data_IF_614508360069
#
_entry.id   IF_614508360069
#
_cell.length_a   1.000
_cell.length_b   1.000
_cell.length_c   1.000
_cell.angle_alpha   90.00
_cell.angle_beta   90.00
_cell.angle_gamma   90.00
#
_symmetry.space_group_name_H-M   'P 1'
#
loop_
_entity.id
_entity.type
_entity.pdbx_description
1 polymer ?
#
# COMPACT_ATOMS: atom_id res chain seq x y z
N UNK A 1 2.34 9.55 15.96
CA UNK A 1 3.21 8.64 15.16
C UNK A 1 2.70 7.92 13.98
N UNK A 2 3.00 7.71 12.59
CA UNK A 2 2.08 6.63 11.76
C UNK A 2 2.10 5.47 11.84
N UNK A 3 1.30 5.12 11.70
CA UNK A 3 1.00 3.52 11.96
C UNK A 3 0.22 2.91 10.33
N UNK A 4 0.65 1.93 10.26
CA UNK A 4 0.49 1.33 9.10
C UNK A 4 0.38 -0.10 8.82
N UNK A 5 0.10 -0.79 8.25
CA UNK A 5 0.21 -2.40 7.92
C UNK A 5 0.43 -2.52 6.48
N UNK A 6 1.45 -3.85 6.56
CA UNK A 6 2.15 -4.02 5.50
C UNK A 6 2.13 -5.30 5.03
N UNK A 7 1.54 -5.52 3.75
CA UNK A 7 1.25 -6.93 3.21
C UNK A 7 1.87 -7.16 1.85
N UNK A 8 2.56 -8.14 1.77
CA UNK A 8 3.18 -8.61 0.36
C UNK A 8 3.00 -10.36 1.05
N UNK A 9 2.93 -11.31 -0.67
CA UNK A 9 3.13 -12.58 -0.26
C UNK A 9 4.37 -13.42 0.26
N UNK A 10 5.60 -12.33 0.06
CA UNK A 10 6.96 -12.93 0.35
C UNK A 10 7.29 -12.48 2.11
N UNK A 11 7.20 -13.54 2.66
CA UNK A 11 7.52 -13.06 4.11
C UNK A 11 8.75 -12.43 4.63
N UNK A 12 10.08 -12.60 4.14
CA UNK A 12 11.38 -12.05 4.36
C UNK A 12 10.68 -10.99 3.82
N UNK A 13 10.44 -10.28 2.76
CA UNK A 13 10.06 -9.10 2.07
C UNK A 13 9.64 -8.41 3.49
N UNK A 14 8.68 -8.63 3.71
CA UNK A 14 7.55 -8.39 4.70
C UNK A 14 8.32 -8.04 6.38
N UNK A 15 9.48 -8.92 6.35
CA UNK A 15 10.13 -9.06 7.75
C UNK A 15 10.88 -7.70 7.71
N UNK A 16 11.62 -7.56 7.13
CA UNK A 16 12.64 -6.93 6.29
C UNK A 16 12.21 -5.53 6.24
N UNK A 17 11.10 -5.53 5.72
CA UNK A 17 11.06 -3.76 5.36
C UNK A 17 10.24 -3.49 6.98
N UNK A 18 9.17 -3.99 7.91
CA UNK A 18 8.73 -3.86 8.78
C UNK A 18 9.60 -3.33 9.95
N UNK A 19 11.30 -4.31 9.91
CA UNK A 19 12.29 -3.76 10.78
C UNK A 19 12.78 -2.12 10.50
N UNK A 20 12.98 -1.58 9.05
CA UNK A 20 13.00 -0.26 8.62
C UNK A 20 12.21 0.84 9.21
N UNK A 21 11.19 -0.21 8.88
CA UNK A 21 9.64 1.02 9.27
C UNK A 21 9.94 1.10 10.57
N UNK A 22 10.66 0.54 11.58
CA UNK A 22 10.49 0.89 12.65
C UNK A 22 11.24 1.16 13.29
N UNK A 23 12.43 1.62 12.45
CA UNK A 23 13.74 2.35 12.79
C UNK A 23 13.59 3.70 12.55
N UNK A 24 12.72 4.05 11.74
CA UNK A 24 12.11 5.18 10.81
C UNK A 24 10.53 6.02 11.50
N UNK A 25 10.72 5.27 13.19
CA UNK A 25 9.51 5.09 14.11
C UNK A 25 8.06 5.31 13.73
N UNK A 26 8.04 4.51 12.38
CA UNK A 26 6.15 4.00 11.73
C UNK A 26 6.44 2.69 12.46
N UNK A 27 4.76 3.15 13.36
CA UNK A 27 4.78 1.79 14.19
C UNK A 27 3.48 0.72 13.30
N UNK A 28 4.09 -0.04 12.82
CA UNK A 28 3.49 -1.44 12.05
C UNK A 28 2.70 -2.08 12.72
N UNK A 29 1.28 -1.95 12.42
CA UNK A 29 -0.11 -2.34 13.55
C UNK A 29 -0.07 -4.04 12.97
N UNK A 30 0.17 -4.13 11.94
CA UNK A 30 0.03 -5.62 11.26
C UNK A 30 0.67 -5.86 10.34
N UNK A 31 0.86 -7.20 9.64
CA UNK A 31 1.76 -7.73 8.83
C UNK A 31 0.67 -9.09 8.14
N UNK A 32 0.49 -9.04 6.75
CA UNK A 32 -0.48 -9.45 6.49
C UNK A 32 0.48 -10.15 4.67
N UNK A 33 0.02 -11.34 4.01
CA UNK A 33 0.64 -11.53 2.89
C UNK A 33 -0.59 -12.37 1.35
N UNK A 34 -1.75 -12.13 1.77
CA UNK A 34 -2.33 -11.61 0.73
C UNK A 34 -3.63 -10.45 1.08
N UNK A 35 -4.67 -10.04 -0.23
CA UNK A 35 -5.06 -9.20 -0.11
C UNK A 35 -6.31 -9.18 0.87
N UNK A 36 -7.10 -10.64 1.14
CA UNK A 36 -7.76 -11.16 1.94
C UNK A 36 -7.38 -10.73 3.26
N UNK A 37 -6.15 -10.92 3.80
CA UNK A 37 -5.57 -10.68 4.94
C UNK A 37 -5.52 -8.80 5.24
N UNK A 38 -5.25 -8.27 3.93
CA UNK A 38 -4.97 -6.60 3.78
C UNK A 38 -6.66 -6.23 4.77
N UNK A 39 -7.52 -6.82 4.15
CA UNK A 39 -8.74 -6.35 4.01
C UNK A 39 -9.01 -6.74 5.39
N UNK A 40 -8.90 -7.38 6.44
CA UNK A 40 -9.63 -7.94 7.69
C UNK A 40 -7.96 -7.26 9.03
N UNK A 41 -7.21 -7.16 8.22
CA UNK A 41 -6.27 -5.95 9.22
C UNK A 41 -6.60 -4.68 8.80
N UNK A 42 -7.04 -4.07 7.98
CA UNK A 42 -7.47 -2.52 7.92
C UNK A 42 -8.72 -3.01 8.81
N UNK A 43 -9.67 -3.98 8.69
CA UNK A 43 -10.59 -3.69 9.41
C UNK A 43 -10.72 -3.63 11.17
N UNK A 44 -9.82 -4.23 11.58
CA UNK A 44 -9.01 -4.47 12.94
C UNK A 44 -8.56 -3.37 13.50
N UNK A 45 -7.61 -2.81 12.47
CA UNK A 45 -6.61 -1.67 13.23
C UNK A 45 -6.91 -0.18 12.79
N UNK A 46 -7.48 -0.34 11.58
CA UNK A 46 -8.06 1.30 10.96
C UNK A 46 -6.19 1.18 10.92
N UNK A 47 -5.30 1.49 10.19
CA UNK A 47 -3.90 2.25 10.17
C UNK A 47 -4.37 3.37 9.35
N UNK A 48 -3.25 4.25 9.50
CA UNK A 48 -3.19 5.64 9.04
C UNK A 48 -2.81 5.54 7.48
N UNK A 49 -1.61 4.61 6.93
CA UNK A 49 -1.89 3.81 5.53
C UNK A 49 -1.25 2.78 6.09
N UNK A 50 -1.90 2.16 4.47
CA UNK A 50 -1.52 0.81 4.04
C UNK A 50 -0.54 0.52 2.74
N UNK A 51 0.06 -0.35 3.22
CA UNK A 51 1.49 -0.80 2.18
C UNK A 51 0.99 -1.98 1.77
N UNK A 52 0.39 -2.07 0.52
CA UNK A 52 -0.34 -3.50 -0.21
C UNK A 52 0.63 -3.98 -1.57
N UNK A 53 1.09 -5.01 -1.66
CA UNK A 53 1.48 -5.18 -2.86
C UNK A 53 0.39 -5.87 -4.05
N UNK A 54 0.76 -5.04 -5.24
CA UNK A 54 -0.45 -5.98 -5.99
C UNK A 54 -0.34 -6.94 -6.43
N UNK A 55 0.96 -8.36 -7.18
CA UNK A 55 1.10 -9.05 -7.27
C UNK A 55 1.37 -9.89 -6.34
N UNK A 56 0.05 -10.89 -5.73
CA UNK A 56 -0.11 -11.83 -4.84
C UNK A 56 -0.86 -12.87 -5.16
N UNK A 57 -0.74 -14.40 -4.92
CA UNK A 57 -1.58 -15.57 -5.54
C UNK A 57 -2.74 -15.46 -4.97
N UNK A 58 -3.65 -15.91 -5.63
CA UNK A 58 -5.34 -16.37 -4.37
C UNK A 58 -6.12 -14.86 -4.63
N UNK A 59 -5.73 -14.36 -4.07
CA UNK A 59 -6.50 -12.27 -3.37
C UNK A 59 -5.08 -11.49 -3.78
N UNK A 60 -5.04 -10.91 -5.17
CA UNK A 60 -4.13 -9.81 -5.22
C UNK A 60 -3.92 -8.45 -4.32
N UNK A 61 -3.51 -7.55 -4.64
CA UNK A 61 -3.76 -6.25 -4.02
C UNK A 61 -4.79 -5.48 -4.51
N UNK A 62 -4.96 -5.90 -5.88
CA UNK A 62 -6.32 -5.00 -6.57
C UNK A 62 -7.55 -5.66 -5.77
N UNK A 63 -7.79 -6.79 -5.57
CA UNK A 63 -8.80 -6.92 -4.40
C UNK A 63 -8.83 -6.39 -3.22
N UNK A 64 -7.45 -6.50 -2.10
CA UNK A 64 -7.21 -5.47 -1.03
C UNK A 64 -7.94 -4.26 -1.38
N UNK A 65 -7.51 -3.55 -2.38
CA UNK A 65 -7.67 -2.12 -2.71
C UNK A 65 -9.22 -1.96 -2.52
N UNK A 66 -9.77 -2.53 -3.58
CA UNK A 66 -11.10 -2.30 -4.02
C UNK A 66 -12.22 -2.66 -2.82
N UNK A 67 -11.67 -3.82 -1.81
CA UNK A 67 -12.39 -4.28 -0.70
C UNK A 67 -12.09 -3.09 0.60
N UNK A 68 -10.74 -2.39 0.48
CA UNK A 68 -10.50 -1.78 2.07
C UNK A 68 -11.15 -0.05 1.05
N UNK A 69 -11.36 -0.35 0.14
CA UNK A 69 -11.92 1.42 -0.54
C UNK A 69 -13.05 1.36 -0.34
N UNK A 70 -14.08 0.20 -0.40
CA UNK A 70 -15.47 0.13 -0.10
C UNK A 70 -15.80 0.00 1.55
N UNK A 71 -14.72 -0.32 2.27
CA UNK A 71 -14.81 -0.02 3.57
C UNK A 71 -15.25 1.01 3.93
N UNK A 72 -14.18 2.05 3.56
CA UNK A 72 -13.16 3.47 3.73
C UNK A 72 -13.04 3.79 2.68
N UNK A 73 -14.00 4.78 2.02
CA UNK A 73 -13.64 5.77 0.98
C UNK A 73 -12.24 6.51 1.11
N UNK A 74 -12.26 6.74 2.53
CA UNK A 74 -10.88 7.80 2.90
C UNK A 74 -9.85 7.06 3.13
N UNK A 75 -9.51 5.62 3.43
CA UNK A 75 -8.42 4.93 3.47
C UNK A 75 -7.23 5.43 2.59
N UNK A 76 -5.74 5.45 3.10
CA UNK A 76 -4.90 5.82 2.61
C UNK A 76 -4.08 4.69 2.42
N UNK A 77 -4.18 4.38 0.58
CA UNK A 77 -3.33 2.90 0.61
C UNK A 77 -2.41 3.14 -0.77
N UNK A 78 -1.42 2.65 -0.40
CA UNK A 78 -0.18 3.05 -1.39
C UNK A 78 0.42 1.72 -2.01
N UNK A 79 -0.01 1.28 -3.08
CA UNK A 79 0.24 0.14 -4.11
C UNK A 79 1.39 -0.04 -4.33
N UNK A 80 2.53 -1.16 -4.04
CA UNK A 80 3.59 -0.93 -4.32
C UNK A 80 3.53 -2.64 -5.55
N UNK A 81 4.35 -2.01 -6.53
CA UNK A 81 4.26 -3.51 -7.58
C UNK A 81 5.72 -3.19 -8.50
N UNK A 82 6.44 -4.22 -8.89
CA UNK A 82 7.46 -4.06 -9.65
C UNK A 82 6.64 -4.35 -11.44
N UNK A 83 5.60 -4.44 -11.60
CA UNK A 83 4.80 -4.41 -12.91
C UNK A 83 4.48 -2.90 -13.47
N UNK A 84 5.40 -2.40 -14.65
CA UNK A 84 5.79 -1.06 -15.13
C UNK A 84 4.61 -0.52 -16.16
N UNK A 85 3.71 -1.71 -16.35
CA UNK A 85 2.49 -1.49 -17.55
C UNK A 85 1.49 -0.30 -17.14
N UNK A 86 0.86 0.32 -18.32
CA UNK A 86 0.05 0.78 -18.32
C UNK A 86 -1.38 0.63 -17.63
N UNK A 87 -1.25 -0.56 -18.27
CA UNK A 87 -2.77 -1.10 -17.98
C UNK A 87 -2.91 -1.52 -15.83
N UNK A 88 -1.65 -1.80 -15.58
CA UNK A 88 -1.61 -1.97 -14.10
C UNK A 88 -2.25 -0.42 -13.68
N UNK A 89 -1.14 0.29 -14.29
CA UNK A 89 -1.04 1.83 -13.84
C UNK A 89 -2.80 2.30 -13.90
N UNK A 90 -3.24 2.30 -14.37
CA UNK A 90 -4.34 2.48 -14.75
C UNK A 90 -5.36 1.80 -14.31
N UNK A 91 -5.67 0.63 -13.57
CA UNK A 91 -6.31 -0.22 -13.07
C UNK A 91 -5.94 -0.17 -11.45
N UNK A 92 -5.17 0.87 -11.51
CA UNK A 92 -5.01 1.05 -9.57
C UNK A 92 -5.58 2.34 -9.38
N UNK A 93 -5.43 3.47 -10.58
CA UNK A 93 -5.84 4.83 -11.09
C UNK A 93 -7.44 4.69 -10.38
N UNK A 94 -8.28 3.68 -11.50
CA UNK A 94 -9.55 3.39 -11.75
C UNK A 94 -9.77 2.95 -9.92
N UNK A 95 -8.95 2.12 -9.58
CA UNK A 95 -9.50 1.94 -7.78
C UNK A 95 -9.30 3.04 -7.22
N UNK A 96 -9.07 4.13 -7.17
CA UNK A 96 -8.55 5.04 -6.21
C UNK A 96 -7.26 4.60 -5.10
N UNK A 97 -6.76 4.26 -5.99
CA UNK A 97 -5.35 3.89 -5.02
C UNK A 97 -4.56 5.40 -4.37
N UNK A 98 -4.04 5.41 -3.27
CA UNK A 98 -3.85 6.58 -2.72
C UNK A 98 -2.56 7.02 -3.37
N UNK A 99 -1.45 6.08 -3.64
CA UNK A 99 0.09 6.26 -4.54
C UNK A 99 0.42 5.44 -4.70
N UNK A 100 1.51 5.00 -5.78
CA UNK A 100 2.04 3.74 -6.10
C UNK A 100 3.39 3.95 -6.00
N UNK A 101 3.80 2.73 -5.76
CA UNK A 101 5.71 2.92 -5.53
C UNK A 101 6.10 1.82 -6.60
N UNK A 102 7.46 1.46 -7.28
CA UNK A 102 7.76 0.71 -8.09
C UNK A 102 8.63 -0.27 -7.10
N UNK A 103 8.68 -1.30 -7.63
CA UNK A 103 9.84 -2.27 -6.83
C UNK A 103 10.84 -2.08 -7.76
N UNK A 104 12.57 -1.80 -8.07
CA UNK A 104 12.87 -2.30 -6.32
C UNK A 104 13.10 -0.35 -6.20
N UNK A 105 12.87 -0.53 -4.90
CA UNK A 105 12.47 0.83 -4.11
C UNK A 105 13.83 1.37 -2.98
N UNK A 106 14.03 2.74 -3.13
CA UNK A 106 14.62 3.19 -1.70
C UNK A 106 13.52 3.39 -0.57
N UNK A 107 14.30 3.00 0.59
CA UNK A 107 13.25 2.78 2.04
C UNK A 107 12.90 4.18 2.38
N UNK A 108 14.03 5.21 2.16
CA UNK A 108 13.79 6.68 2.44
C UNK A 108 12.53 7.56 1.28
N UNK A 109 12.42 6.66 0.36
CA UNK A 109 11.37 6.91 -0.82
C UNK A 109 9.62 6.69 -0.18
N UNK A 110 9.75 5.26 0.33
CA UNK A 110 8.70 4.96 0.59
C UNK A 110 8.16 5.71 1.96
N UNK A 111 9.67 6.05 2.86
CA UNK A 111 8.96 6.58 3.98
C UNK A 111 8.22 8.25 3.44
N UNK A 112 9.05 8.69 2.99
CA UNK A 112 8.66 10.13 2.45
C UNK A 112 6.61 9.94 1.64
N UNK A 113 6.82 8.97 0.99
CA UNK A 113 5.42 8.65 0.22
C UNK A 113 4.83 8.42 1.25
N UNK A 114 4.82 7.33 2.34
CA UNK A 114 4.35 7.39 3.41
C UNK A 114 3.87 8.70 4.20
N UNK A 115 4.91 9.20 4.91
CA UNK A 115 4.56 10.77 5.28
C UNK A 115 3.50 11.59 4.45
N UNK A 116 3.87 12.04 3.08
CA UNK A 116 3.11 12.44 2.25
C UNK A 116 1.98 12.17 2.28
N UNK A 117 1.06 11.12 1.93
CA UNK A 117 -0.09 10.07 1.89
C UNK A 117 -0.63 10.63 3.31
N UNK A 118 -0.27 10.21 4.74
CA UNK A 118 -0.28 10.45 5.29
C UNK A 118 -0.99 11.63 5.98
N UNK A 119 -0.23 12.65 5.66
CA UNK A 119 -0.42 14.35 5.97
C UNK A 119 -1.69 14.81 4.79
N UNK A 120 -1.81 14.54 3.46
CA UNK A 120 -2.66 15.29 2.56
C UNK A 120 -3.58 13.89 1.69
N UNK A 121 -4.48 13.98 1.69
CA UNK A 121 -5.85 13.10 1.33
C UNK A 121 -5.30 13.43 -0.71
N UNK A 122 -4.38 12.74 -0.91
CA UNK A 122 -4.22 12.45 -2.65
C UNK A 122 -4.71 11.18 -2.86
N UNK A 123 -4.87 11.10 -4.23
CA UNK A 123 -5.22 10.08 -5.08
C UNK A 123 -4.70 9.91 -6.19
N UNK A 124 -3.91 8.92 -6.97
CA UNK A 124 -3.19 8.79 -7.79
C UNK A 124 -3.98 9.02 -8.76
N UNK A 125 -3.37 9.54 -9.67
CA UNK A 125 -4.00 9.78 -11.50
C UNK A 125 -3.32 9.85 -12.26
N UNK A 126 -3.28 9.25 -13.62
CA UNK A 126 -2.30 8.99 -14.55
C UNK A 126 -1.93 10.77 -15.07
N UNK A 127 -0.70 10.04 -14.92
CA UNK A 127 0.03 11.19 -15.50
C UNK A 127 -0.10 10.92 -16.87
N UNK A 128 -0.90 12.08 -17.64
CA UNK A 128 -1.02 12.10 -18.76
C UNK A 128 -0.36 13.46 -19.33
N UNK A 129 0.81 12.76 -19.68
CA UNK A 129 2.09 13.97 -19.99
C UNK A 129 1.45 14.89 -21.22
N UNK A 130 1.08 15.58 -20.63
CA UNK A 130 0.82 16.30 -22.31
C UNK A 130 1.75 17.12 -23.16
#
# INVERSE_FOLDING_TARGET
MTSVIVVDDDRDTVEVFCEYLAIKDIKVLGRGYDGKAAVELYKKHKPDVVLLDVMMPDYDGFYGLEQIRKIDPAAKIIMVTADLTSDTEKKLVDLKASAMIYKPYEIDSVIETIEKVNKENVVLSTTTSN
#
